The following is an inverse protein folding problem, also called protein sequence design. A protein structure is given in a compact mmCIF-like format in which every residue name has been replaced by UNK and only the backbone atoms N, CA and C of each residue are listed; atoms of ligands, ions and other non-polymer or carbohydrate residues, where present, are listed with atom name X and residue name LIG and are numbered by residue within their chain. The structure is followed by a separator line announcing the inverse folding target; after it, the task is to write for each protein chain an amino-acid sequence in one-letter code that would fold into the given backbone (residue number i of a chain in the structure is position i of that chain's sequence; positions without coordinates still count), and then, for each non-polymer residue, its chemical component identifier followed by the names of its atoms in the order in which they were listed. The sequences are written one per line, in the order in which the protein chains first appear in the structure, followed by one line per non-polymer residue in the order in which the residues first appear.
data_IF_090700096514
#
_entry.id   IF_090700096514
#
_cell.length_a   1.000
_cell.length_b   1.000
_cell.length_c   1.000
_cell.angle_alpha   90.00
_cell.angle_beta   90.00
_cell.angle_gamma   90.00
#
_symmetry.space_group_name_H-M   'P 1'
#
loop_
_entity.id
_entity.type
_entity.pdbx_description
1 polymer ?
#
# COMPACT_ATOMS: atom_id res chain seq x y z
N UNK A 1 -29.60 -21.50 12.00
CA UNK A 1 -28.04 -20.98 11.79
C UNK A 1 -27.81 -19.65 11.08
N UNK A 2 -28.19 -18.54 11.78
CA UNK A 2 -28.03 -17.53 10.59
C UNK A 2 -26.48 -17.06 11.13
N UNK A 3 -25.14 -17.31 10.12
CA UNK A 3 -24.25 -16.52 9.45
C UNK A 3 -24.61 -15.34 9.73
N UNK A 4 -23.90 -14.88 10.66
CA UNK A 4 -23.93 -12.79 10.36
C UNK A 4 -22.40 -13.42 9.51
N UNK A 5 -22.42 -13.01 7.99
CA UNK A 5 -21.34 -12.22 7.24
C UNK A 5 -21.24 -11.08 7.90
N UNK A 6 -19.82 -11.02 8.57
CA UNK A 6 -18.84 -9.70 8.55
C UNK A 6 -18.97 -9.27 7.57
N UNK A 7 -19.39 -8.32 6.92
CA UNK A 7 -18.89 -7.87 5.52
C UNK A 7 -17.91 -6.67 5.59
N UNK A 8 -16.85 -7.42 5.29
CA UNK A 8 -15.44 -6.44 5.49
C UNK A 8 -15.71 -5.39 5.58
N UNK A 9 -15.07 -4.48 5.98
CA UNK A 9 -15.00 -3.09 6.68
C UNK A 9 -14.73 -2.51 4.96
N UNK A 10 -15.14 -2.49 4.14
CA UNK A 10 -15.03 -2.08 2.53
C UNK A 10 -15.63 -0.18 2.56
N UNK A 11 -14.82 0.80 2.37
CA UNK A 11 -15.79 2.13 2.50
C UNK A 11 -16.46 2.23 1.39
N UNK A 12 -17.26 2.73 0.95
CA UNK A 12 -18.72 2.80 -0.18
C UNK A 12 -17.60 3.87 -0.48
N UNK A 13 -17.26 4.00 -1.48
CA UNK A 13 -17.16 4.99 -2.89
C UNK A 13 -15.95 5.66 -2.47
N UNK A 14 -15.05 4.58 -1.47
CA UNK A 14 -13.61 5.54 -1.43
C UNK A 14 -12.88 4.06 -1.33
N UNK A 15 -11.29 4.53 -1.50
CA UNK A 15 -10.47 2.97 -0.70
C UNK A 15 -10.11 3.25 0.65
N UNK A 16 -9.74 1.71 0.57
CA UNK A 16 -9.63 1.86 1.72
C UNK A 16 -8.13 2.28 2.36
N UNK A 17 -7.64 3.03 3.53
CA UNK A 17 -6.71 4.14 4.03
C UNK A 17 -7.12 5.34 3.55
N UNK A 18 -8.34 5.59 2.63
CA UNK A 18 -8.63 7.05 1.95
C UNK A 18 -10.12 7.57 2.78
N UNK A 19 -10.45 7.63 3.86
CA UNK A 19 -11.94 8.04 4.61
C UNK A 19 -11.78 8.80 5.47
N UNK A 20 -10.81 9.66 5.45
CA UNK A 20 -10.62 10.48 6.28
C UNK A 20 -11.92 11.73 6.12
N UNK A 21 -12.53 11.81 5.22
CA UNK A 21 -13.66 13.24 5.11
C UNK A 21 -15.28 12.44 5.24
N UNK A 22 -15.25 10.97 5.72
CA UNK A 22 -16.39 10.21 6.67
C UNK A 22 -15.87 9.96 8.12
N UNK A 23 -16.87 10.75 8.95
CA UNK A 23 -17.21 10.49 10.33
C UNK A 23 -16.63 9.32 10.70
N UNK A 24 -15.55 8.86 11.52
CA UNK A 24 -15.22 7.32 11.88
C UNK A 24 -16.41 7.36 13.19
N UNK A 25 -17.22 6.36 13.41
CA UNK A 25 -18.19 6.05 14.23
C UNK A 25 -17.35 5.25 15.38
N UNK A 26 -16.08 4.82 14.84
CA UNK A 26 -15.43 4.32 16.02
C UNK A 26 -13.96 4.90 16.05
N UNK A 27 -13.41 5.27 17.39
CA UNK A 27 -11.86 5.47 17.74
C UNK A 27 -11.21 4.48 17.36
N UNK A 28 -10.49 4.39 16.35
CA UNK A 28 -9.21 3.44 16.02
C UNK A 28 -8.14 3.90 17.27
N UNK A 29 -8.14 2.30 17.70
CA UNK A 29 -6.76 1.99 18.80
C UNK A 29 -5.39 2.74 17.56
N UNK A 30 -4.64 3.66 17.61
CA UNK A 30 -3.73 3.96 16.93
C UNK A 30 -2.71 2.93 16.65
N UNK A 31 -2.49 2.11 15.74
CA UNK A 31 -1.54 1.01 15.69
C UNK A 31 -0.04 1.72 16.47
N UNK A 32 0.73 1.52 16.45
CA UNK A 32 1.97 2.02 16.91
C UNK A 32 3.13 1.86 15.64
N UNK A 33 4.19 2.45 15.29
CA UNK A 33 4.93 2.12 14.46
C UNK A 33 5.45 0.92 14.40
N UNK A 34 6.22 0.66 16.24
CA UNK A 34 6.45 -0.69 15.86
C UNK A 34 5.85 -2.27 16.13
N UNK A 35 4.34 -1.67 16.32
CA UNK A 35 3.49 -2.74 15.71
C UNK A 35 2.83 -2.98 14.21
N UNK A 36 2.89 -2.00 13.59
CA UNK A 36 3.09 -1.62 12.01
C UNK A 36 3.53 -3.14 11.01
N UNK A 37 2.92 -3.60 10.94
CA UNK A 37 3.32 -4.63 9.75
C UNK A 37 3.03 -3.97 7.90
N UNK A 38 4.01 -3.79 7.57
CA UNK A 38 4.24 -3.45 6.27
C UNK A 38 4.15 -4.62 5.12
N UNK A 39 3.53 -5.04 3.95
CA UNK A 39 3.94 -6.30 3.21
C UNK A 39 4.54 -4.98 1.75
N UNK A 40 5.69 -5.29 1.44
CA UNK A 40 6.16 -4.67 0.62
C UNK A 40 6.83 -5.47 -0.56
N UNK A 41 5.91 -5.47 -1.82
CA UNK A 41 6.24 -5.72 -3.12
C UNK A 41 7.22 -5.04 -3.82
N UNK A 42 8.41 -5.72 -3.88
CA UNK A 42 9.77 -5.14 -4.64
C UNK A 42 8.94 -4.87 -6.51
N UNK A 43 10.57 -3.76 -6.72
CA UNK A 43 10.74 -3.15 -7.92
C UNK A 43 11.57 -4.07 -8.61
N UNK A 44 11.68 -3.88 -9.86
CA UNK A 44 13.11 -4.16 -11.25
C UNK A 44 14.63 -3.24 -9.78
N UNK A 45 14.18 -2.03 -9.34
CA UNK A 45 15.17 -0.92 -8.60
C UNK A 45 15.40 -1.85 -7.25
N UNK A 46 15.69 -3.06 -7.10
CA UNK A 46 16.17 -3.54 -5.86
C UNK A 46 16.74 -2.37 -4.62
N UNK A 47 17.41 -1.81 -5.30
CA UNK A 47 18.14 -0.59 -4.55
C UNK A 47 17.71 0.36 -4.10
N UNK A 48 16.64 1.04 -4.87
CA UNK A 48 15.90 1.71 -4.51
C UNK A 48 14.42 1.55 -3.21
N UNK A 49 14.10 0.29 -3.97
CA UNK A 49 13.02 -0.48 -2.81
C UNK A 49 13.91 -0.85 -1.24
N UNK A 50 15.17 -0.80 -1.12
CA UNK A 50 16.06 -1.10 0.06
C UNK A 50 16.33 0.03 0.98
N UNK A 51 16.22 1.38 0.20
CA UNK A 51 16.08 2.88 0.62
C UNK A 51 14.79 2.63 1.32
N UNK A 52 13.66 2.87 0.47
CA UNK A 52 12.53 2.86 1.18
C UNK A 52 12.00 2.08 2.48
N UNK A 53 12.63 0.80 2.30
CA UNK A 53 12.13 -0.12 3.14
C UNK A 53 13.20 -0.41 4.64
N UNK A 54 14.68 0.80 4.40
CA UNK A 54 15.67 0.50 5.60
C UNK A 54 15.10 2.51 6.18
N UNK A 55 14.65 2.85 5.66
CA UNK A 55 13.63 4.08 6.08
C UNK A 55 12.27 3.58 6.91
N UNK A 56 11.94 2.72 6.73
CA UNK A 56 10.78 2.49 7.17
C UNK A 56 11.19 1.93 8.78
N UNK A 57 11.90 0.86 8.63
CA UNK A 57 12.90 0.10 9.35
C UNK A 57 13.42 0.78 10.73
N UNK A 58 14.21 2.17 10.29
CA UNK A 58 14.96 3.31 11.02
C UNK A 58 13.57 3.95 12.26
N UNK A 59 12.75 3.94 11.68
CA UNK A 59 11.10 4.36 12.43
C UNK A 59 10.86 2.98 13.48
N UNK A 60 11.13 1.90 13.22
CA UNK A 60 10.62 0.67 14.08
C UNK A 60 9.50 -0.18 12.91
N UNK A 61 9.08 0.31 12.17
CA UNK A 61 8.31 -0.74 11.08
C UNK A 61 8.65 -1.86 10.55
N UNK A 62 7.51 -2.77 10.97
CA UNK A 62 7.82 -4.09 10.25
C UNK A 62 7.52 -4.58 9.06
N UNK A 63 8.07 -4.37 8.12
CA UNK A 63 8.48 -4.73 6.64
C UNK A 63 8.55 -6.41 6.38
N UNK A 64 7.89 -6.82 5.74
CA UNK A 64 7.82 -8.12 4.96
C UNK A 64 8.21 -7.62 3.61
N UNK A 65 9.24 -7.69 3.10
CA UNK A 65 9.87 -7.65 1.99
C UNK A 65 9.59 -8.88 0.89
N UNK A 66 9.12 -8.77 -0.30
CA UNK A 66 8.82 -9.65 -1.19
C UNK A 66 9.33 -9.23 -2.67
N UNK A 67 11.15 -9.58 -2.66
CA UNK A 67 12.00 -9.45 -4.01
C UNK A 67 11.06 -9.60 -5.45
N UNK A 68 11.42 -8.30 -6.11
CA UNK A 68 10.81 -8.97 -7.68
C UNK A 68 11.66 -9.64 -8.26
N UNK A 69 9.98 -10.63 -8.93
CA UNK A 69 10.76 -11.71 -9.58
C UNK A 69 10.64 -11.34 -11.04
N UNK A 70 11.32 -11.00 -12.19
CA UNK A 70 10.91 -10.92 -13.88
C UNK A 70 10.61 -12.50 -14.40
N UNK A 71 10.06 -13.05 -14.03
CA UNK A 71 9.18 -14.48 -14.28
C UNK A 71 8.24 -14.31 -14.85
N UNK A 72 8.05 -13.70 -16.27
CA UNK A 72 7.12 -14.09 -17.26
C UNK A 72 6.70 -12.74 -17.25
N UNK A 73 5.44 -11.80 -17.90
CA UNK A 73 4.48 -10.55 -17.78
C UNK A 73 5.13 -9.37 -16.96
N UNK A 74 6.64 -9.08 -17.21
CA UNK A 74 7.18 -8.08 -15.99
C UNK A 74 7.08 -8.24 -14.85
N UNK A 75 7.00 -9.61 -14.63
CA UNK A 75 7.14 -10.02 -12.92
C UNK A 75 5.88 -9.96 -12.26
N UNK A 76 4.39 -9.46 -13.02
CA UNK A 76 3.36 -8.78 -12.31
C UNK A 76 2.25 -10.16 -11.69
N UNK A 77 2.61 -11.40 -12.39
CA UNK A 77 1.90 -12.05 -11.73
C UNK A 77 2.84 -12.84 -10.37
N UNK A 78 3.88 -12.68 -10.12
CA UNK A 78 4.51 -12.97 -8.59
C UNK A 78 4.24 -11.72 -8.07
N UNK A 79 4.24 -10.28 -8.85
CA UNK A 79 3.65 -8.90 -7.65
C UNK A 79 2.29 -9.42 -6.89
N UNK A 80 1.56 -9.61 -7.56
CA UNK A 80 0.04 -10.21 -7.51
C UNK A 80 0.04 -11.14 -6.28
N UNK A 81 0.54 -12.12 -6.22
CA UNK A 81 0.54 -13.34 -5.43
C UNK A 81 1.39 -12.79 -4.23
N UNK A 82 2.25 -11.41 -4.07
CA UNK A 82 2.82 -11.43 -2.99
C UNK A 82 2.38 -10.93 -2.31
N UNK A 83 1.08 -9.48 -3.23
CA UNK A 83 -0.02 -8.92 -2.61
C UNK A 83 -0.91 -9.86 -2.08
N UNK A 84 -1.27 -11.12 -2.11
CA UNK A 84 -2.44 -11.66 -1.78
C UNK A 84 -1.97 -12.36 -0.64
N UNK A 85 -0.31 -13.22 -0.74
CA UNK A 85 -0.09 -13.52 0.38
C UNK A 85 0.17 -12.85 1.77
N UNK A 86 0.47 -11.32 1.38
CA UNK A 86 0.24 -9.98 2.66
C UNK A 86 -1.01 -10.18 3.13
N UNK A 87 -2.02 -10.09 2.08
CA UNK A 87 -3.37 -10.15 2.63
C UNK A 87 -3.82 -11.21 3.82
N UNK A 88 -3.47 -11.94 2.77
CA UNK A 88 -3.39 -13.98 4.01
C UNK A 88 -2.91 -13.76 5.35
N UNK A 89 -1.80 -12.53 4.99
CA UNK A 89 -1.34 -12.44 6.61
C UNK A 89 -1.75 -11.34 7.37
N UNK A 90 -2.58 -10.75 6.20
CA UNK A 90 -3.30 -9.81 7.24
C UNK A 90 -2.60 -8.53 8.02
N UNK A 91 -1.71 -8.09 6.96
CA UNK A 91 -0.51 -6.72 7.22
C UNK A 91 -1.59 -5.31 7.43
N UNK A 92 -1.11 -4.51 7.77
CA UNK A 92 -1.93 -3.52 8.05
C UNK A 92 -1.71 -2.48 6.44
N UNK A 93 -0.64 -2.64 5.84
CA UNK A 93 -0.88 -2.01 4.57
C UNK A 93 0.23 -2.64 3.74
N UNK A 94 -0.44 -2.67 2.28
CA UNK A 94 0.81 -3.17 0.92
C UNK A 94 1.17 -2.18 0.57
N UNK A 95 2.73 -2.31 0.51
CA UNK A 95 3.25 -1.21 -0.90
C UNK A 95 3.45 -1.91 -1.65
N UNK A 96 3.00 -0.90 -2.80
CA UNK A 96 3.92 -2.03 -4.41
C UNK A 96 4.49 -0.90 -5.03
N UNK A 97 5.92 -1.24 -4.86
CA UNK A 97 6.88 -0.49 -5.90
C UNK A 97 7.27 -0.53 -7.06
N UNK A 98 7.09 0.61 -7.93
CA UNK A 98 7.38 0.49 -9.24
C UNK A 98 6.25 -0.50 -10.34
N UNK A 99 4.96 0.43 -9.53
CA UNK A 99 3.25 -0.64 -10.11
C UNK A 99 3.08 -0.15 -11.67
N UNK A 100 3.26 -0.96 -12.30
CA UNK A 100 2.64 -1.41 -13.80
C UNK A 100 1.74 -1.51 -14.29
N UNK A 101 0.61 -1.01 -14.41
CA UNK A 101 -0.36 -2.05 -15.15
C UNK A 101 -0.62 -1.66 -16.62
N UNK A 102 -1.06 -2.79 -17.26
CA UNK A 102 -0.75 -2.59 -18.65
C UNK A 102 -2.11 -3.08 -19.50
N UNK A 103 -2.44 -3.27 -20.91
CA UNK A 103 -3.75 -3.62 -21.64
C UNK A 103 -3.58 -5.52 -21.16
N UNK A 104 -2.31 -6.15 -20.83
CA UNK A 104 -2.28 -7.54 -20.66
C UNK A 104 -2.65 -7.95 -18.85
N UNK A 105 -2.73 -6.93 -18.43
CA UNK A 105 -2.13 -7.63 -16.37
C UNK A 105 -3.47 -6.65 -15.83
N UNK A 106 -4.05 -5.75 -17.15
CA UNK A 106 -5.15 -5.20 -15.95
C UNK A 106 -5.94 -5.67 -14.98
N UNK A 107 -6.79 -6.59 -16.15
CA UNK A 107 -7.98 -7.31 -15.17
C UNK A 107 -7.47 -8.17 -14.05
N UNK A 108 -6.36 -8.56 -14.09
CA UNK A 108 -5.31 -9.10 -12.93
C UNK A 108 -5.27 -8.19 -11.82
N UNK A 109 -4.61 -7.17 -11.80
CA UNK A 109 -4.35 -6.05 -10.92
C UNK A 109 -5.73 -5.80 -10.48
N UNK A 110 -6.36 -4.96 -10.93
CA UNK A 110 -7.94 -4.44 -10.85
C UNK A 110 -8.54 -5.75 -9.66
N UNK A 111 -8.65 -7.15 -10.19
CA UNK A 111 -9.19 -8.35 -9.27
C UNK A 111 -8.02 -8.43 -7.77
N UNK A 112 -6.82 -8.28 -7.84
CA UNK A 112 -5.78 -8.27 -7.16
C UNK A 112 -5.99 -7.03 -5.84
N UNK A 113 -5.95 -6.03 -6.53
CA UNK A 113 -6.57 -4.83 -6.02
C UNK A 113 -7.43 -4.77 -4.96
N UNK A 114 -8.93 -5.37 -6.03
CA UNK A 114 -10.02 -5.49 -5.27
C UNK A 114 -10.34 -6.62 -4.11
N UNK A 115 -9.01 -7.78 -4.06
CA UNK A 115 -9.41 -8.49 -3.31
C UNK A 115 -8.42 -7.60 -2.09
N UNK A 116 -7.58 -6.86 -1.72
CA UNK A 116 -7.17 -6.33 -0.65
C UNK A 116 -7.69 -5.25 -0.40
N UNK A 117 -8.71 -4.55 -0.92
CA UNK A 117 -9.80 -3.37 -0.70
C UNK A 117 -10.94 -4.34 0.01
N UNK A 118 -11.11 -5.67 -0.34
CA UNK A 118 -12.49 -6.43 0.53
C UNK A 118 -11.96 -6.95 1.88
N UNK A 119 -10.47 -7.14 1.68
CA UNK A 119 -10.07 -7.45 2.98
C UNK A 119 -9.94 -6.27 4.02
N UNK A 120 -10.35 -5.36 3.45
CA UNK A 120 -9.47 -4.00 4.86
C UNK A 120 -8.56 -3.70 4.80
N UNK A 121 -7.55 -3.80 3.24
CA UNK A 121 -6.01 -3.15 3.52
C UNK A 121 -5.94 -2.56 3.00
N UNK A 122 -4.75 -1.57 2.87
CA UNK A 122 -4.90 -0.16 2.56
C UNK A 122 -3.79 -0.72 1.45
N UNK A 123 -3.37 -0.21 0.22
CA UNK A 123 -2.50 -0.41 -0.79
C UNK A 123 -1.98 1.18 -1.14
N UNK A 124 -0.66 1.39 -0.76
CA UNK A 124 0.10 1.98 -1.52
C UNK A 124 0.46 1.92 -2.51
N UNK A 125 1.23 2.71 -3.43
CA UNK A 125 1.70 2.74 -4.88
C UNK A 125 2.77 3.71 -4.99
N UNK A 126 4.31 3.05 -4.46
CA UNK A 126 5.67 3.36 -4.32
C UNK A 126 6.45 3.71 -5.84
N UNK A 127 6.76 5.13 -6.72
CA UNK A 127 6.96 5.40 -7.50
C UNK A 127 6.23 4.36 -8.78
N UNK A 128 4.77 5.01 -9.10
CA UNK A 128 4.51 3.94 -10.42
C UNK A 128 4.61 4.26 -11.23
N UNK A 129 4.77 3.67 -12.58
CA UNK A 129 4.90 3.68 -13.62
C UNK A 129 3.88 4.22 -14.44
N UNK A 130 2.81 3.27 -14.15
CA UNK A 130 1.43 3.65 -14.49
C UNK A 130 0.17 3.53 -13.49
N UNK A 131 -1.10 4.31 -13.24
CA UNK A 131 -1.77 4.06 -12.26
C UNK A 131 -3.22 3.21 -12.49
N UNK A 132 -3.96 2.60 -11.26
CA UNK A 132 -5.33 2.38 -12.21
C UNK A 132 -6.21 3.02 -12.59
N UNK A 133 -6.71 3.00 -13.07
CA UNK A 133 -8.39 3.99 -13.89
C UNK A 133 -9.10 4.13 -12.13
N UNK A 134 -9.62 3.50 -11.61
CA UNK A 134 -10.14 3.10 -10.56
C UNK A 134 -9.26 3.60 -9.34
N UNK A 135 -9.60 4.68 -8.95
CA UNK A 135 -9.14 5.31 -8.08
C UNK A 135 -9.82 4.58 -6.51
N UNK A 136 -10.47 4.03 -6.25
CA UNK A 136 -11.07 3.11 -5.06
C UNK A 136 -9.93 1.76 -4.75
N UNK A 137 -9.07 2.02 -5.76
CA UNK A 137 -8.51 0.55 -5.67
C UNK A 137 -7.01 0.43 -4.92
N UNK A 138 -6.92 2.17 -4.65
CA UNK A 138 -5.41 2.23 -3.92
C UNK A 138 -5.30 3.56 -2.99
N UNK A 139 -5.11 3.21 -1.84
CA UNK A 139 -5.10 4.40 -0.88
C UNK A 139 -4.22 5.77 -1.09
N UNK A 140 -3.14 5.79 -2.00
CA UNK A 140 -2.17 7.00 -2.05
C UNK A 140 -1.51 6.43 -3.57
N UNK A 141 -0.46 7.52 -4.26
CA UNK A 141 0.63 6.90 -4.83
C UNK A 141 1.32 8.18 -3.93
N UNK A 142 2.95 7.06 -3.67
CA UNK A 142 4.23 7.60 -3.25
C UNK A 142 4.96 7.99 -4.14
N UNK A 143 5.62 9.29 -4.26
CA UNK A 143 6.93 9.24 -5.24
C UNK A 143 8.39 9.94 -4.44
N UNK A 144 9.13 9.03 -4.66
CA UNK A 144 10.66 9.83 -3.79
C UNK A 144 10.95 10.87 -4.42
N UNK A 145 11.39 11.56 -3.60
CA UNK A 145 11.69 12.91 -4.17
C UNK A 145 12.76 13.14 -2.81
N UNK A 146 13.98 12.58 -2.59
CA UNK A 146 14.61 13.06 -1.28
C UNK A 146 15.60 14.58 -1.35
N UNK A 147 15.13 14.87 -2.68
CA UNK A 147 15.73 16.67 -2.86
C UNK A 147 14.52 17.59 -2.79
N UNK A 148 13.63 17.29 -2.45
CA UNK A 148 12.53 18.04 -1.97
C UNK A 148 11.98 18.39 -0.54
N UNK A 149 12.83 19.19 0.30
CA UNK A 149 12.91 19.74 1.76
C UNK A 149 11.34 19.90 2.61
N UNK A 150 9.87 19.71 1.14
CA UNK A 150 8.64 19.51 1.91
C UNK A 150 8.37 17.91 1.53
N UNK A 151 8.84 17.31 0.97
CA UNK A 151 8.56 16.01 0.90
C UNK A 151 8.61 15.43 2.45
N UNK A 152 7.57 14.35 2.48
CA UNK A 152 7.25 13.84 4.11
C UNK A 152 7.87 12.83 4.22
N UNK A 153 8.09 12.29 5.33
CA UNK A 153 8.97 10.57 5.58
C UNK A 153 8.05 9.98 4.87
N UNK A 154 8.36 8.66 4.42
CA UNK A 154 8.00 7.58 4.01
C UNK A 154 7.18 6.93 5.21
N UNK A 155 7.84 6.79 6.14
CA UNK A 155 7.24 6.47 7.39
C UNK A 155 6.46 7.07 8.21
N UNK A 156 5.69 8.32 8.32
CA UNK A 156 5.06 9.29 8.56
C UNK A 156 4.23 9.17 7.48
N UNK A 157 4.08 8.77 6.07
CA UNK A 157 3.07 8.84 5.39
C UNK A 157 2.32 7.19 4.85
N UNK A 158 3.32 6.08 5.45
CA UNK A 158 2.71 5.16 5.56
C UNK A 158 1.71 5.13 6.53
N UNK A 159 2.33 5.67 7.85
CA UNK A 159 1.40 5.63 9.48
C UNK A 159 0.50 6.23 9.50
N UNK A 160 0.16 7.75 8.46
CA UNK A 160 -0.81 8.55 7.95
C UNK A 160 -1.72 7.32 7.47
N UNK A 161 -1.83 6.69 6.29
CA UNK A 161 -2.59 5.84 5.44
C UNK A 161 -2.91 4.70 6.38
N UNK A 162 -2.25 4.12 7.49
CA UNK A 162 -2.54 2.53 8.16
C UNK A 162 -3.31 3.38 9.24
N UNK A 163 -3.54 4.68 10.12
CA UNK A 163 -4.36 5.48 10.64
C UNK A 163 -5.60 6.01 10.05
N UNK A 164 -5.65 5.68 8.70
CA UNK A 164 -6.69 6.66 7.93
C UNK A 164 -6.93 8.31 8.41
N UNK A 165 -5.71 8.84 8.42
CA UNK A 165 -5.54 10.02 8.91
C UNK A 165 -5.76 10.83 7.65
N UNK A 166 -5.99 12.31 7.50
CA UNK A 166 -6.17 13.62 6.14
C UNK A 166 -4.29 13.32 5.52
N UNK A 167 -4.85 12.84 4.50
CA UNK A 167 -3.07 13.02 3.30
C UNK A 167 -4.13 13.39 2.27
N UNK A 168 -3.00 13.48 1.12
CA UNK A 168 -3.55 13.85 -0.47
C UNK A 168 -3.24 12.63 -1.28
N UNK A 169 -3.95 12.40 -2.26
CA UNK A 169 -3.67 10.82 -3.00
C UNK A 169 -2.36 10.79 -3.93
N UNK A 170 -1.75 11.82 -3.63
CA UNK A 170 -0.30 11.97 -4.58
C UNK A 170 0.65 12.36 -3.45
N UNK A 171 1.37 11.56 -3.04
CA UNK A 171 2.12 12.40 -1.65
C UNK A 171 4.00 12.05 -2.24
N UNK A 172 4.63 13.52 -1.85
CA UNK A 172 5.84 13.50 -2.45
C UNK A 172 6.59 12.81 -0.98
N UNK A 173 7.53 12.10 -0.95
CA UNK A 173 7.88 10.79 -0.08
C UNK A 173 9.52 10.96 0.13
N UNK A 174 10.20 11.22 1.39
CA UNK A 174 11.62 10.98 1.34
C UNK A 174 11.81 9.69 2.06
N UNK A 175 13.09 9.09 1.67
CA UNK A 175 13.73 8.06 2.44
C UNK A 175 15.11 8.25 3.45
N UNK A 176 15.30 9.72 2.93
CA UNK A 176 16.51 10.11 4.23
C UNK A 176 15.31 10.92 5.64
N UNK A 177 16.31 10.34 6.51
CA UNK A 177 16.03 10.92 7.67
C UNK A 177 16.34 12.16 8.43
#
# INVERSE_FOLDING_TARGET
MTVVSLSACTPVNRAVGDTQDTTPEVAHDSVHASDAEVGFVGSEDSAADKLAIDALADEGINVYYAAFNAADDGGAATAQQSVSDFVARSVDLVVISGFNITGTNNDSWVQTLTNAREAGIPVALLNPSSLPDDDLLYAASLTVNDRDANASRISDAVMTIIHDEPHERSIAVSTVS
#
